data_IF_277515730691
#
_entry.id   IF_277515730691
#
_cell.length_a   1.000
_cell.length_b   1.000
_cell.length_c   1.000
_cell.angle_alpha   90.00
_cell.angle_beta   90.00
_cell.angle_gamma   90.00
#
_symmetry.space_group_name_H-M   'P 1'
#
loop_
_entity.id
_entity.type
_entity.pdbx_description
1 polymer ?
#
# COMPACT_ATOMS: atom_id res chain seq x y z
N UNK A 1 43.05 -59.50 -19.20
CA UNK A 1 41.76 -58.07 -18.56
C UNK A 1 40.75 -59.35 -18.33
N UNK A 2 39.94 -59.24 -16.95
CA UNK A 2 38.84 -59.95 -16.43
C UNK A 2 38.00 -59.83 -17.35
N UNK A 3 37.06 -61.08 -18.16
CA UNK A 3 35.58 -61.17 -18.81
C UNK A 3 34.82 -60.53 -17.57
N UNK A 4 34.04 -59.46 -17.92
CA UNK A 4 32.48 -59.02 -16.83
C UNK A 4 31.79 -59.44 -17.61
N UNK A 5 31.22 -60.04 -18.28
CA UNK A 5 30.16 -60.41 -19.22
C UNK A 5 29.37 -61.06 -18.38
N UNK A 6 27.65 -60.78 -18.61
CA UNK A 6 26.35 -60.75 -17.52
C UNK A 6 26.83 -60.25 -16.26
N UNK A 7 27.99 -59.61 -15.68
CA UNK A 7 28.10 -59.09 -14.58
C UNK A 7 27.13 -57.94 -14.50
N UNK A 8 26.35 -57.25 -13.28
CA UNK A 8 25.81 -56.09 -13.36
C UNK A 8 26.20 -55.32 -12.11
N UNK A 9 26.33 -53.82 -12.78
CA UNK A 9 26.95 -52.89 -11.84
C UNK A 9 25.61 -51.71 -12.03
N UNK A 10 24.92 -51.78 -10.84
CA UNK A 10 24.11 -50.85 -10.82
C UNK A 10 22.99 -51.64 -11.22
N UNK A 11 22.19 -50.70 -12.46
CA UNK A 11 20.99 -50.98 -13.53
C UNK A 11 21.27 -51.45 -14.92
N UNK A 12 22.94 -51.69 -15.03
CA UNK A 12 23.58 -51.91 -15.72
C UNK A 12 24.14 -53.42 -16.12
N UNK A 13 23.33 -54.03 -16.78
CA UNK A 13 24.09 -55.62 -17.13
C UNK A 13 24.81 -55.45 -18.27
N UNK A 14 25.96 -56.32 -18.01
CA UNK A 14 26.82 -56.54 -19.22
C UNK A 14 27.17 -57.71 -20.57
N UNK A 15 26.93 -56.92 -21.33
CA UNK A 15 26.11 -57.88 -22.81
C UNK A 15 27.25 -58.35 -23.50
N UNK A 16 28.14 -57.44 -23.77
CA UNK A 16 29.49 -58.17 -24.43
C UNK A 16 30.56 -57.16 -24.34
N UNK A 17 31.73 -57.02 -24.42
CA UNK A 17 32.92 -56.26 -24.99
C UNK A 17 32.69 -55.53 -26.59
N UNK A 18 33.07 -54.33 -26.26
CA UNK A 18 33.06 -53.80 -27.72
C UNK A 18 34.61 -53.05 -28.24
N UNK A 19 35.42 -52.42 -27.68
CA UNK A 19 36.56 -52.03 -28.00
C UNK A 19 37.35 -51.44 -26.97
N UNK A 20 38.76 -51.02 -27.28
CA UNK A 20 39.12 -50.17 -25.98
C UNK A 20 39.16 -48.42 -26.58
N UNK A 21 39.45 -47.79 -25.52
CA UNK A 21 39.76 -46.15 -25.71
C UNK A 21 40.68 -46.00 -26.03
N UNK A 22 41.36 -44.57 -26.75
CA UNK A 22 42.86 -43.68 -26.75
C UNK A 22 43.66 -43.98 -25.80
N UNK A 23 42.92 -44.22 -24.26
CA UNK A 23 43.91 -44.69 -23.04
C UNK A 23 44.27 -45.77 -22.92
N UNK A 24 43.90 -47.13 -23.68
CA UNK A 24 43.46 -48.52 -23.62
C UNK A 24 42.40 -48.92 -22.89
N UNK A 25 41.65 -48.49 -22.56
CA UNK A 25 40.80 -48.92 -21.32
C UNK A 25 39.54 -49.76 -22.11
N UNK A 26 39.46 -50.88 -21.83
CA UNK A 26 38.01 -51.68 -22.30
C UNK A 26 36.30 -50.97 -22.26
N UNK A 27 35.54 -51.01 -23.32
CA UNK A 27 34.71 -50.43 -23.18
C UNK A 27 33.44 -51.92 -23.17
N UNK A 28 33.10 -51.76 -22.84
CA UNK A 28 31.67 -52.30 -22.80
C UNK A 28 30.22 -52.07 -23.01
N UNK A 29 29.49 -52.95 -24.19
CA UNK A 29 28.31 -52.83 -24.22
C UNK A 29 27.33 -53.46 -23.13
N UNK A 30 26.21 -52.20 -22.56
CA UNK A 30 25.45 -52.87 -21.45
C UNK A 30 24.13 -52.39 -21.62
N UNK A 31 23.15 -53.49 -21.38
CA UNK A 31 21.59 -53.32 -21.18
C UNK A 31 21.49 -52.43 -19.89
N UNK A 32 20.76 -52.23 -19.61
CA UNK A 32 19.94 -51.23 -18.69
C UNK A 32 18.55 -51.64 -18.11
N UNK A 33 18.20 -51.94 -16.51
CA UNK A 33 17.22 -52.59 -16.56
C UNK A 33 15.85 -51.93 -16.17
N UNK A 34 15.83 -50.28 -16.68
CA UNK A 34 14.83 -49.50 -16.83
C UNK A 34 13.96 -49.89 -17.56
N UNK A 35 13.71 -50.62 -18.26
CA UNK A 35 13.27 -51.08 -19.84
C UNK A 35 13.42 -50.20 -21.22
N UNK A 36 14.32 -49.13 -20.88
CA UNK A 36 15.09 -48.43 -22.41
C UNK A 36 15.77 -49.59 -23.08
N UNK A 37 15.30 -49.60 -24.63
CA UNK A 37 15.85 -50.87 -24.80
C UNK A 37 17.13 -50.39 -25.71
N UNK A 38 17.75 -48.65 -25.40
CA UNK A 38 18.44 -49.30 -25.40
C UNK A 38 19.90 -49.10 -24.93
N UNK A 39 20.83 -49.96 -25.93
CA UNK A 39 22.42 -50.21 -25.51
C UNK A 39 23.29 -48.99 -24.96
N UNK A 40 24.10 -49.31 -24.01
CA UNK A 40 24.72 -48.21 -23.26
C UNK A 40 25.87 -48.35 -23.98
N UNK A 41 27.66 -47.37 -23.78
CA UNK A 41 29.12 -48.21 -24.00
C UNK A 41 29.67 -47.56 -22.40
N UNK A 42 30.21 -48.54 -21.62
CA UNK A 42 30.67 -47.75 -20.69
C UNK A 42 32.15 -48.43 -20.44
N UNK A 43 33.01 -47.86 -20.06
CA UNK A 43 34.50 -48.01 -19.43
C UNK A 43 34.14 -49.16 -18.26
N UNK A 44 35.43 -50.27 -18.46
CA UNK A 44 35.55 -51.03 -17.25
C UNK A 44 35.50 -50.31 -15.94
N UNK A 45 36.29 -49.26 -16.09
CA UNK A 45 36.73 -47.99 -14.94
C UNK A 45 35.81 -47.79 -14.37
N UNK A 46 34.81 -47.37 -15.08
CA UNK A 46 33.14 -46.41 -14.98
C UNK A 46 32.19 -47.30 -14.57
N UNK A 47 32.84 -48.59 -14.82
CA UNK A 47 31.60 -49.93 -13.93
C UNK A 47 32.18 -50.35 -12.82
N UNK A 48 33.84 -50.36 -12.92
CA UNK A 48 34.29 -50.60 -11.23
C UNK A 48 34.25 -50.00 -10.24
N UNK A 49 34.41 -48.37 -10.73
CA UNK A 49 34.35 -47.19 -9.59
C UNK A 49 32.89 -46.79 -9.47
N UNK A 50 31.83 -47.29 -10.02
CA UNK A 50 30.55 -46.99 -10.12
C UNK A 50 30.51 -45.67 -10.58
N UNK A 51 30.78 -44.70 -11.62
CA UNK A 51 30.51 -43.86 -11.80
C UNK A 51 29.18 -44.09 -12.84
N UNK A 52 29.18 -45.17 -13.63
CA UNK A 52 28.34 -44.97 -14.42
C UNK A 52 26.93 -46.36 -13.96
N UNK A 53 26.33 -46.09 -13.50
CA UNK A 53 25.19 -47.02 -12.61
C UNK A 53 23.69 -47.10 -13.56
N UNK A 54 23.76 -46.75 -14.76
CA UNK A 54 22.10 -46.80 -15.21
C UNK A 54 22.84 -46.22 -16.65
N UNK A 55 22.11 -46.21 -17.68
CA UNK A 55 21.68 -45.62 -18.93
C UNK A 55 21.57 -44.27 -18.90
N UNK A 56 21.24 -43.44 -17.62
CA UNK A 56 21.50 -42.01 -17.01
C UNK A 56 19.72 -42.26 -16.72
N UNK A 57 18.86 -43.39 -16.54
CA UNK A 57 17.50 -42.96 -15.96
C UNK A 57 17.32 -42.83 -14.25
N UNK A 58 18.56 -43.88 -13.63
CA UNK A 58 18.70 -42.97 -12.43
C UNK A 58 18.64 -41.71 -11.96
N UNK A 59 19.32 -40.79 -13.00
CA UNK A 59 19.44 -39.22 -12.70
C UNK A 59 18.02 -38.84 -12.96
N UNK A 60 17.28 -39.37 -13.96
CA UNK A 60 15.98 -38.64 -14.38
C UNK A 60 14.61 -38.95 -13.14
N UNK A 61 14.83 -40.26 -12.72
CA UNK A 61 14.12 -40.60 -11.28
C UNK A 61 14.50 -39.75 -10.48
N UNK A 62 15.77 -39.12 -10.49
CA UNK A 62 16.16 -38.57 -8.96
C UNK A 62 14.84 -37.52 -8.42
N UNK A 63 14.50 -37.75 -7.06
CA UNK A 63 13.83 -36.95 -6.29
C UNK A 63 15.02 -35.75 -5.56
N UNK A 64 13.89 -34.44 -4.69
CA UNK A 64 14.30 -33.90 -3.70
C UNK A 64 14.59 -34.86 -2.63
N UNK A 65 15.61 -34.47 -1.87
CA UNK A 65 15.75 -35.44 -0.14
C UNK A 65 14.38 -35.21 0.60
N UNK A 66 14.20 -33.80 0.79
CA UNK A 66 13.31 -33.49 1.17
C UNK A 66 12.61 -32.61 0.32
N UNK A 67 11.28 -32.49 0.54
CA UNK A 67 10.03 -31.67 0.46
C UNK A 67 9.77 -30.65 0.76
N UNK A 68 10.09 -29.56 0.34
CA UNK A 68 9.65 -27.77 0.62
C UNK A 68 8.52 -27.21 0.39
N UNK A 69 7.68 -27.79 -0.10
CA UNK A 69 6.32 -27.22 -0.41
C UNK A 69 5.51 -26.78 0.87
N UNK A 70 5.17 -25.60 0.56
CA UNK A 70 4.34 -24.66 1.86
C UNK A 70 5.15 -24.43 3.10
N UNK A 71 6.76 -25.00 2.70
CA UNK A 71 7.62 -24.03 3.97
C UNK A 71 8.06 -22.81 3.48
N UNK A 72 8.32 -22.13 4.30
CA UNK A 72 8.66 -20.48 4.29
C UNK A 72 10.46 -20.45 4.88
N UNK A 73 10.70 -19.51 3.68
CA UNK A 73 12.18 -19.45 4.27
C UNK A 73 12.42 -18.09 4.13
N UNK A 74 12.91 -17.09 5.26
CA UNK A 74 12.07 -15.85 4.85
C UNK A 74 10.81 -15.35 4.87
N UNK A 75 11.00 -14.10 3.76
CA UNK A 75 10.43 -13.71 2.83
C UNK A 75 9.54 -14.77 2.28
N UNK A 76 9.91 -15.63 1.73
CA UNK A 76 9.45 -16.47 0.63
C UNK A 76 8.86 -17.73 0.79
N UNK A 77 8.07 -18.12 1.06
CA UNK A 77 6.67 -19.11 0.50
C UNK A 77 6.89 -20.20 -0.47
N UNK A 78 7.51 -21.37 -0.32
CA UNK A 78 7.70 -22.27 -1.49
C UNK A 78 6.36 -23.19 -1.77
N UNK A 79 6.01 -23.08 -3.44
CA UNK A 79 4.96 -23.20 -3.99
C UNK A 79 4.84 -24.47 -4.58
N UNK A 80 5.80 -25.14 -4.73
CA UNK A 80 6.04 -26.38 -6.16
C UNK A 80 7.54 -26.77 -6.26
N UNK A 81 8.05 -27.45 -6.98
CA UNK A 81 9.15 -27.87 -7.56
C UNK A 81 9.23 -27.02 -8.86
N UNK A 82 10.01 -26.44 -9.31
CA UNK A 82 10.46 -25.65 -10.76
C UNK A 82 11.07 -27.27 -11.69
N UNK A 83 10.16 -27.15 -12.81
CA UNK A 83 10.45 -28.20 -14.27
C UNK A 83 11.63 -27.93 -14.87
N UNK A 84 12.64 -26.71 -14.46
CA UNK A 84 14.32 -26.61 -14.79
C UNK A 84 15.04 -27.60 -13.91
N UNK A 85 15.73 -27.83 -14.18
CA UNK A 85 17.20 -27.94 -13.33
C UNK A 85 18.11 -27.03 -13.72
N UNK A 86 18.79 -26.89 -12.68
CA UNK A 86 19.90 -25.84 -12.73
C UNK A 86 21.09 -26.52 -13.43
N UNK A 87 22.67 -25.46 -14.08
CA UNK A 87 23.28 -26.03 -14.86
C UNK A 87 24.09 -27.06 -13.84
N UNK A 88 24.34 -26.90 -12.48
CA UNK A 88 24.74 -27.74 -11.61
C UNK A 88 23.74 -29.24 -11.28
N UNK A 89 22.77 -29.11 -11.47
CA UNK A 89 21.25 -30.55 -11.66
C UNK A 89 21.07 -30.53 -10.74
N UNK A 90 20.76 -29.14 -9.60
CA UNK A 90 20.06 -29.05 -8.23
C UNK A 90 18.77 -28.90 -8.86
N UNK A 91 17.61 -29.36 -7.65
CA UNK A 91 16.75 -29.67 -7.67
C UNK A 91 16.31 -27.42 -7.61
N UNK A 92 15.12 -26.97 -7.93
CA UNK A 92 14.83 -25.65 -7.83
C UNK A 92 13.14 -25.46 -7.28
N UNK A 93 13.09 -24.34 -7.14
CA UNK A 93 11.90 -24.52 -6.22
C UNK A 93 10.88 -22.83 -6.73
N UNK A 94 9.84 -23.30 -7.17
CA UNK A 94 9.33 -22.11 -7.26
C UNK A 94 8.64 -21.48 -5.67
N UNK A 95 8.92 -20.27 -5.49
CA UNK A 95 8.26 -19.72 -4.37
C UNK A 95 7.78 -17.83 -4.97
N UNK A 96 6.33 -17.49 -3.29
CA UNK A 96 6.19 -16.79 -3.62
C UNK A 96 6.24 -15.97 -2.37
N UNK A 97 6.60 -14.68 -2.93
CA UNK A 97 7.21 -13.44 -2.07
C UNK A 97 6.25 -12.99 -0.78
N UNK A 98 6.22 -12.69 0.00
CA UNK A 98 5.38 -11.92 1.07
C UNK A 98 4.82 -10.22 0.58
N UNK A 99 5.97 -9.72 0.08
CA UNK A 99 5.65 -8.61 -0.64
C UNK A 99 4.65 -8.46 -1.71
N UNK A 100 3.84 -9.34 -2.14
CA UNK A 100 2.92 -8.97 -3.43
C UNK A 100 3.37 -9.06 -4.45
N UNK A 101 4.27 -8.89 -4.68
CA UNK A 101 4.56 -8.29 -6.09
C UNK A 101 4.78 -8.73 -6.94
N UNK A 102 3.79 -10.56 -7.13
CA UNK A 102 3.42 -11.17 -7.89
C UNK A 102 4.21 -12.08 -8.78
N UNK A 103 6.16 -11.89 -8.58
CA UNK A 103 7.44 -12.07 -8.82
C UNK A 103 7.48 -13.81 -8.59
N UNK A 104 7.31 -14.54 -9.25
CA UNK A 104 7.66 -16.32 -8.79
C UNK A 104 9.37 -15.66 -8.79
N UNK A 105 9.78 -16.28 -7.72
CA UNK A 105 10.77 -16.85 -7.32
C UNK A 105 11.70 -18.27 -7.30
N UNK A 106 12.36 -17.89 -8.23
CA UNK A 106 13.32 -19.48 -8.53
C UNK A 106 14.47 -19.89 -7.79
N UNK A 107 14.48 -20.58 -6.87
CA UNK A 107 15.56 -21.01 -6.06
C UNK A 107 16.07 -22.45 -5.09
N UNK A 108 17.25 -22.63 -5.44
CA UNK A 108 17.80 -23.71 -4.19
C UNK A 108 17.76 -24.30 -3.59
N UNK A 109 17.54 -25.76 -3.16
CA UNK A 109 17.14 -25.75 -1.37
C UNK A 109 18.37 -25.26 -0.75
N UNK A 110 19.37 -25.27 -1.42
CA UNK A 110 20.59 -24.42 -0.66
C UNK A 110 20.88 -22.96 -0.57
N UNK A 111 20.18 -22.27 -1.23
CA UNK A 111 20.23 -20.95 -1.09
C UNK A 111 19.42 -20.51 -0.57
N UNK A 112 17.78 -21.29 -0.11
CA UNK A 112 16.70 -21.33 0.75
C UNK A 112 17.03 -21.46 1.86
N UNK A 113 17.45 -22.82 2.48
CA UNK A 113 17.94 -22.93 3.84
C UNK A 113 18.92 -22.03 4.00
N UNK A 114 20.05 -22.21 3.45
CA UNK A 114 21.16 -21.43 3.27
C UNK A 114 21.10 -19.60 4.01
N UNK A 115 19.31 -18.70 3.44
CA UNK A 115 19.22 -17.50 3.22
C UNK A 115 19.93 -16.96 2.52
N UNK A 116 20.41 -17.64 0.92
CA UNK A 116 21.41 -16.68 0.21
C UNK A 116 20.21 -15.75 -0.79
N UNK A 117 18.74 -17.15 -0.51
CA UNK A 117 17.91 -15.93 -1.46
C UNK A 117 16.92 -15.88 -0.23
N UNK A 118 16.57 -14.98 0.19
CA UNK A 118 16.02 -14.01 1.60
C UNK A 118 14.48 -13.66 0.60
N UNK A 119 14.30 -13.02 -0.43
CA UNK A 119 13.36 -13.14 -1.04
C UNK A 119 12.94 -12.47 -3.11
N UNK A 120 12.10 -12.36 -3.23
CA UNK A 120 12.47 -11.59 -4.75
C UNK A 120 13.47 -10.00 -5.12
N UNK A 121 13.97 -10.17 -4.43
CA UNK A 121 15.23 -8.88 -3.94
C UNK A 121 14.20 -7.53 -3.39
N UNK A 122 13.14 -7.62 -2.93
CA UNK A 122 12.83 -6.81 -2.13
C UNK A 122 13.43 -6.63 -0.63
N UNK A 123 14.47 -8.05 0.00
CA UNK A 123 14.94 -7.87 0.78
C UNK A 123 16.36 -6.95 0.63
N UNK A 124 16.96 -7.11 -0.76
CA UNK A 124 17.95 -6.02 -0.53
C UNK A 124 17.64 -4.35 -0.59
N UNK A 125 16.51 -4.15 -0.86
CA UNK A 125 15.94 -2.55 -0.71
C UNK A 125 15.26 -2.52 0.62
N UNK A 126 15.87 -3.36 1.99
CA UNK A 126 15.28 -2.84 3.27
C UNK A 126 16.30 -1.66 3.70
N UNK A 127 17.36 -1.17 3.16
CA UNK A 127 18.19 -0.67 3.24
C UNK A 127 17.56 1.07 2.60
N UNK A 128 16.74 0.99 1.51
CA UNK A 128 15.99 1.47 0.41
C UNK A 128 14.80 1.79 0.23
N UNK A 129 13.65 1.95 1.84
CA UNK A 129 12.82 2.46 2.33
C UNK A 129 11.26 1.69 1.54
N UNK A 130 10.78 1.08 2.35
CA UNK A 130 9.55 0.48 1.82
C UNK A 130 9.11 0.89 0.78
N UNK A 131 8.91 0.49 -0.26
CA UNK A 131 8.07 1.03 -1.55
C UNK A 131 6.94 1.04 -1.12
N UNK A 132 6.93 2.59 -0.52
CA UNK A 132 5.17 2.79 0.15
C UNK A 132 4.50 3.22 -1.28
N UNK A 133 3.05 2.44 -1.34
CA UNK A 133 2.13 2.14 -2.80
C UNK A 133 2.17 3.94 -2.45
N UNK A 134 2.22 4.79 -3.84
CA UNK A 134 2.03 6.07 -3.37
C UNK A 134 0.49 6.32 -4.43
N UNK A 135 -0.18 5.21 -4.70
CA UNK A 135 -1.15 5.44 -5.67
C UNK A 135 -2.27 6.17 -5.21
N UNK A 136 -2.88 6.72 -5.64
CA UNK A 136 -4.05 7.96 -5.28
C UNK A 136 -3.33 9.43 -4.09
N UNK A 137 -2.14 9.16 -3.45
CA UNK A 137 -1.40 10.39 -3.13
C UNK A 137 -1.29 11.23 -3.79
N UNK A 138 -1.54 12.54 -3.04
CA UNK A 138 -1.24 13.74 -3.98
C UNK A 138 0.31 14.87 -3.18
N UNK A 139 0.77 14.76 -4.06
CA UNK A 139 1.92 15.73 -4.07
C UNK A 139 2.21 17.11 -4.75
N UNK A 140 2.00 17.96 -3.95
CA UNK A 140 1.82 19.66 -4.82
C UNK A 140 0.48 19.49 -5.36
N UNK A 141 0.04 19.77 -6.54
CA UNK A 141 -0.38 19.86 -7.97
C UNK A 141 -0.61 18.27 -8.74
N UNK A 142 -0.07 17.34 -8.13
CA UNK A 142 -0.07 15.97 -8.15
C UNK A 142 -0.50 14.55 -8.19
N UNK A 143 -1.38 14.36 -8.65
CA UNK A 143 -2.17 13.44 -8.05
C UNK A 143 -1.66 11.99 -8.41
N UNK A 144 -0.90 10.81 -7.97
CA UNK A 144 -0.67 9.89 -8.15
C UNK A 144 -1.52 9.08 -8.80
N UNK A 145 -1.84 8.42 -9.91
CA UNK A 145 -2.16 7.74 -10.40
C UNK A 145 -1.96 5.84 -10.75
N UNK A 146 -0.98 6.35 -11.16
CA UNK A 146 -0.33 4.61 -11.75
C UNK A 146 1.06 4.14 -11.52
N UNK A 147 1.64 3.64 -11.41
CA UNK A 147 2.96 2.77 -11.11
C UNK A 147 3.55 2.46 -12.19
N UNK A 148 4.45 2.98 -12.79
CA UNK A 148 4.66 2.92 -14.57
C UNK A 148 6.03 1.64 -14.31
N UNK A 149 6.50 0.94 -13.97
CA UNK A 149 6.95 0.23 -13.22
C UNK A 149 8.54 0.38 -14.11
N UNK A 150 8.50 1.91 -14.39
CA UNK A 150 9.73 2.32 -15.26
C UNK A 150 10.70 3.03 -13.85
N UNK A 151 12.27 2.93 -14.35
CA UNK A 151 13.31 3.48 -13.40
C UNK A 151 13.90 4.70 -14.84
N UNK A 152 14.42 5.79 -13.83
CA UNK A 152 14.98 7.16 -14.27
C UNK A 152 16.64 6.49 -14.26
N UNK A 153 17.39 7.87 -14.72
CA UNK A 153 18.80 7.21 -14.50
C UNK A 153 19.72 6.77 -13.56
N UNK A 154 18.96 7.59 -12.26
CA UNK A 154 19.21 7.31 -10.94
C UNK A 154 19.03 6.21 -10.39
N UNK A 155 18.22 5.42 -11.20
CA UNK A 155 17.39 4.14 -10.62
C UNK A 155 16.44 4.35 -10.11
N UNK A 156 15.56 5.55 -9.91
CA UNK A 156 14.41 5.78 -9.09
C UNK A 156 13.56 5.24 -9.76
N UNK A 157 12.49 4.71 -8.93
CA UNK A 157 11.10 4.40 -9.65
C UNK A 157 9.88 5.55 -10.44
N UNK A 158 9.26 5.35 -11.41
CA UNK A 158 8.41 6.61 -12.33
C UNK A 158 7.01 6.14 -12.03
N UNK A 159 6.45 6.98 -11.64
CA UNK A 159 5.08 7.29 -11.48
C UNK A 159 3.65 8.47 -12.25
N UNK A 160 3.70 7.70 -12.72
CA UNK A 160 2.17 8.76 -13.62
C UNK A 160 1.44 9.04 -12.48
N UNK A 161 1.59 10.75 -12.99
CA UNK A 161 0.78 11.40 -11.82
C UNK A 161 -0.10 12.39 -13.08
N UNK A 162 -1.32 12.78 -12.98
CA UNK A 162 -1.90 13.48 -13.23
C UNK A 162 -2.23 14.75 -12.08
N UNK A 163 -1.76 15.78 -13.61
CA UNK A 163 -1.48 17.27 -12.86
C UNK A 163 -2.90 17.66 -12.78
N UNK A 164 -2.75 18.69 -11.76
CA UNK A 164 -3.90 19.62 -11.72
C UNK A 164 -4.41 20.34 -13.12
N UNK A 165 -3.78 20.75 -14.00
CA UNK A 165 -3.84 21.60 -15.34
C UNK A 165 -4.48 20.34 -16.28
N UNK A 166 -4.81 19.17 -15.35
CA UNK A 166 -4.88 18.19 -16.52
C UNK A 166 -4.37 17.60 -17.67
N UNK A 167 -3.17 17.25 -17.28
CA UNK A 167 -2.16 16.85 -17.95
C UNK A 167 -1.33 15.53 -17.36
N UNK A 168 -0.43 14.58 -18.20
CA UNK A 168 0.07 13.77 -17.47
C UNK A 168 0.87 14.15 -17.42
N UNK A 169 2.02 13.41 -16.12
CA UNK A 169 3.51 14.00 -16.17
C UNK A 169 4.01 12.51 -15.27
N UNK A 170 5.42 12.12 -15.94
CA UNK A 170 5.73 10.97 -14.74
C UNK A 170 6.92 11.37 -13.99
N UNK A 171 6.40 11.33 -13.18
CA UNK A 171 7.76 11.66 -11.91
C UNK A 171 8.70 10.66 -11.35
N UNK A 172 9.57 10.83 -11.01
CA UNK A 172 10.52 10.00 -9.87
C UNK A 172 9.85 9.80 -8.54
N UNK A 173 10.31 8.62 -8.10
CA UNK A 173 10.04 8.87 -6.55
C UNK A 173 10.45 9.31 -5.55
N UNK A 174 11.49 9.75 -5.38
CA UNK A 174 12.66 10.85 -4.82
C UNK A 174 11.87 12.10 -5.04
N UNK A 175 11.91 12.76 -5.89
CA UNK A 175 10.95 13.86 -6.35
C UNK A 175 9.65 13.85 -6.16
N UNK A 176 9.05 13.18 -5.85
CA UNK A 176 7.79 13.27 -5.04
C UNK A 176 7.54 12.96 -3.82
N UNK A 177 8.54 12.34 -2.93
CA UNK A 177 8.90 12.22 -1.71
C UNK A 177 9.69 13.66 -0.96
N UNK A 178 10.09 13.99 -1.83
CA UNK A 178 10.92 15.39 -1.64
C UNK A 178 10.78 16.70 -2.35
N UNK A 179 9.09 16.52 -2.56
CA UNK A 179 8.50 17.71 -3.22
C UNK A 179 9.52 18.18 -4.15
N UNK A 180 10.26 17.82 -4.74
CA UNK A 180 11.01 18.52 -5.89
C UNK A 180 10.61 18.80 -6.92
N UNK A 181 9.75 17.96 -7.46
CA UNK A 181 8.44 18.59 -8.56
C UNK A 181 6.92 19.10 -7.94
N UNK A 182 6.60 19.95 -8.27
CA UNK A 182 5.23 20.67 -8.13
C UNK A 182 4.32 20.40 -8.93
N UNK A 183 4.52 20.30 -10.05
CA UNK A 183 3.55 20.18 -11.31
C UNK A 183 4.36 19.36 -12.39
N UNK A 184 3.43 19.21 -13.79
CA UNK A 184 3.74 18.48 -14.34
C UNK A 184 4.46 19.51 -15.59
N UNK A 185 5.27 20.33 -14.72
CA UNK A 185 5.68 21.24 -15.89
C UNK A 185 5.14 22.69 -15.87
N UNK A 186 3.97 22.86 -16.17
CA UNK A 186 3.21 23.65 -16.39
C UNK A 186 3.40 25.03 -15.49
N UNK A 187 4.16 24.79 -14.23
CA UNK A 187 4.73 25.75 -12.95
C UNK A 187 5.88 26.74 -13.73
N UNK A 188 6.73 25.88 -14.42
CA UNK A 188 8.03 26.56 -14.86
C UNK A 188 7.79 26.87 -16.19
N UNK A 189 7.08 26.34 -17.30
CA UNK A 189 6.62 26.43 -18.72
C UNK A 189 6.19 27.95 -19.32
N UNK A 190 5.28 28.68 -18.32
CA UNK A 190 5.15 29.98 -18.70
C UNK A 190 4.70 30.97 -17.49
N UNK A 191 5.31 32.31 -17.39
CA UNK A 191 5.28 33.34 -16.97
C UNK A 191 3.32 33.53 -16.66
N UNK A 192 2.56 32.65 -16.35
CA UNK A 192 1.50 31.96 -16.13
C UNK A 192 1.17 31.98 -14.42
N UNK A 193 1.80 31.88 -13.65
CA UNK A 193 1.81 31.80 -12.20
C UNK A 193 1.85 33.50 -11.32
N UNK A 194 1.72 34.59 -12.27
CA UNK A 194 1.64 35.65 -11.63
C UNK A 194 -0.03 36.23 -12.35
N UNK A 195 -0.63 34.70 -13.14
CA UNK A 195 -2.03 34.98 -12.88
C UNK A 195 -2.78 33.94 -12.08
N UNK A 196 -3.16 34.20 -11.26
CA UNK A 196 -4.13 33.79 -10.40
C UNK A 196 -5.52 33.16 -10.79
N UNK A 197 -5.89 33.75 -11.65
CA UNK A 197 -6.81 33.48 -12.80
C UNK A 197 -7.50 31.73 -12.73
N UNK A 198 -6.47 31.37 -13.43
CA UNK A 198 -6.08 29.52 -13.46
C UNK A 198 -6.72 29.38 -12.26
N UNK A 199 -6.18 28.83 -11.38
CA UNK A 199 -6.24 28.55 -9.87
C UNK A 199 -8.06 29.00 -9.53
N UNK A 200 -8.87 29.56 -9.43
CA UNK A 200 -9.75 30.48 -9.67
C UNK A 200 -10.79 29.11 -9.99
N UNK A 201 -10.44 28.97 -11.35
CA UNK A 201 -11.51 28.76 -12.52
C UNK A 201 -11.19 27.10 -12.06
N UNK A 202 -10.22 26.30 -11.87
CA UNK A 202 -10.18 25.24 -11.69
C UNK A 202 -11.02 24.59 -10.25
N UNK A 203 -10.29 25.24 -9.48
CA UNK A 203 -11.53 25.16 -7.79
C UNK A 203 -12.32 26.23 -7.22
N UNK A 204 -13.23 26.39 -8.18
CA UNK A 204 -14.09 27.50 -7.99
C UNK A 204 -14.95 27.68 -6.40
N UNK A 205 -15.20 26.40 -5.92
CA UNK A 205 -15.67 25.91 -4.28
C UNK A 205 -15.04 26.67 -3.30
N UNK A 206 -13.24 25.68 -3.70
CA UNK A 206 -12.62 26.27 -2.67
C UNK A 206 -12.10 27.72 -2.24
N UNK A 207 -12.19 28.54 -3.78
CA UNK A 207 -11.92 29.40 -3.99
C UNK A 207 -12.68 30.69 -3.60
N UNK A 208 -14.08 30.54 -3.50
CA UNK A 208 -15.47 30.92 -2.88
C UNK A 208 -15.56 30.66 -1.52
N UNK A 209 -14.70 29.95 -0.74
CA UNK A 209 -14.61 29.58 0.67
C UNK A 209 -13.66 30.61 1.39
N UNK A 210 -12.66 30.61 0.49
CA UNK A 210 -11.44 31.24 0.66
C UNK A 210 -11.85 32.79 0.69
N UNK A 211 -12.42 33.27 0.07
CA UNK A 211 -12.73 34.55 -0.09
C UNK A 211 -13.69 34.58 0.94
N UNK A 212 -14.74 33.81 1.06
CA UNK A 212 -15.56 34.21 2.46
C UNK A 212 -14.59 34.50 3.68
N UNK A 213 -13.63 33.59 4.08
CA UNK A 213 -12.86 33.85 5.32
C UNK A 213 -12.20 35.12 4.82
N UNK A 214 -11.65 35.13 3.95
CA UNK A 214 -11.29 36.77 3.79
C UNK A 214 -12.25 37.89 4.11
N UNK A 215 -13.19 37.76 3.67
CA UNK A 215 -14.32 39.14 3.97
C UNK A 215 -14.98 39.13 5.25
N UNK A 216 -15.34 37.93 6.09
CA UNK A 216 -15.24 38.02 7.25
C UNK A 216 -14.74 38.64 8.17
N UNK A 217 -13.17 38.40 8.06
CA UNK A 217 -12.15 38.70 8.75
C UNK A 217 -11.33 39.59 8.84
N UNK A 218 -11.77 40.27 7.37
CA UNK A 218 -11.02 41.63 7.45
C UNK A 218 -11.95 42.83 6.45
N UNK A 219 -13.29 42.86 6.21
CA UNK A 219 -14.13 43.68 5.90
C UNK A 219 -15.03 44.24 7.07
N UNK A 220 -15.20 45.24 7.33
CA UNK A 220 -16.14 45.47 8.49
C UNK A 220 -17.37 45.28 8.22
N UNK A 221 -17.88 45.65 6.70
CA UNK A 221 -18.96 45.70 6.01
C UNK A 221 -20.12 44.70 5.52
N UNK A 222 -18.81 43.91 6.24
CA UNK A 222 -19.66 41.86 6.04
C UNK A 222 -20.26 41.69 6.78
N UNK A 223 -21.55 41.46 6.84
CA UNK A 223 -22.67 40.91 7.35
C UNK A 223 -21.97 40.01 8.76
N UNK A 224 -21.12 39.15 8.60
CA UNK A 224 -20.46 38.64 9.56
C UNK A 224 -19.17 38.92 10.60
N UNK A 225 -19.08 40.33 9.69
CA UNK A 225 -17.52 40.96 10.04
C UNK A 225 -17.48 40.67 11.89
N UNK A 226 -18.85 41.30 12.30
CA UNK A 226 -18.88 41.09 14.17
C UNK A 226 -18.28 40.10 14.81
N UNK A 227 -18.66 38.58 14.36
CA UNK A 227 -18.59 37.40 14.79
C UNK A 227 -17.17 37.16 14.43
N UNK A 228 -16.41 37.42 13.65
CA UNK A 228 -15.31 36.96 13.19
C UNK A 228 -14.30 38.69 13.46
N UNK A 229 -14.05 39.15 12.24
CA UNK A 229 -12.72 40.38 12.50
C UNK A 229 -12.88 40.97 13.40
N UNK A 230 -14.47 41.67 13.95
CA UNK A 230 -14.69 42.37 15.22
C UNK A 230 -14.07 42.04 16.52
N UNK A 231 -14.10 40.56 16.66
CA UNK A 231 -13.38 40.22 17.74
C UNK A 231 -11.56 39.59 17.90
N UNK A 232 -10.81 40.37 16.79
CA UNK A 232 -10.06 40.02 16.25
C UNK A 232 -9.31 38.66 15.49
N UNK A 233 -10.50 37.99 15.03
CA UNK A 233 -9.52 36.56 14.32
C UNK A 233 -9.44 37.44 12.68
N UNK A 234 -8.12 36.36 12.51
CA UNK A 234 -7.05 36.79 11.71
C UNK A 234 -7.40 35.78 10.85
N UNK A 235 -6.95 35.56 9.23
CA UNK A 235 -6.26 34.34 8.46
C UNK A 235 -4.62 34.70 8.45
N UNK A 236 -3.82 33.76 8.43
CA UNK A 236 -2.61 33.74 8.60
C UNK A 236 -2.10 34.03 8.13
N UNK A 237 -0.50 34.53 7.55
CA UNK A 237 -0.57 35.30 6.92
C UNK A 237 -0.15 34.72 5.44
N UNK A 238 0.37 33.17 5.42
CA UNK A 238 0.50 31.95 4.51
C UNK A 238 -0.76 32.07 3.90
N UNK A 239 -2.31 32.20 4.19
CA UNK A 239 -3.36 32.03 4.04
C UNK A 239 -4.00 33.32 3.36
N UNK A 240 -3.40 34.40 2.78
CA UNK A 240 -2.93 35.78 2.35
C UNK A 240 -3.31 35.45 0.75
N UNK A 241 -2.23 34.42 0.27
CA UNK A 241 -2.47 33.51 -1.02
C UNK A 241 -3.28 32.62 -0.82
N UNK A 242 -3.78 32.90 -2.01
CA UNK A 242 -5.14 31.80 -2.63
C UNK A 242 -4.08 30.19 -2.55
N UNK A 243 -3.26 29.90 -3.30
CA UNK A 243 -2.67 28.54 -3.72
C UNK A 243 -2.26 28.06 -2.19
N UNK A 244 -1.67 28.92 -1.46
CA UNK A 244 -1.46 28.09 0.12
C UNK A 244 -2.48 27.46 0.93
N UNK A 245 -4.03 28.53 0.37
CA UNK A 245 -4.99 28.07 1.39
C UNK A 245 -5.43 26.71 0.40
N UNK A 246 -5.15 26.80 -0.75
CA UNK A 246 -5.92 25.05 -1.76
C UNK A 246 -4.85 24.46 -1.63
N UNK A 247 -3.47 24.56 -1.08
CA UNK A 247 -2.62 22.99 -1.11
C UNK A 247 -3.14 22.42 0.28
N UNK A 248 -3.36 23.65 1.27
CA UNK A 248 -3.98 22.80 2.89
C UNK A 248 -5.11 22.32 2.29
N UNK A 249 -5.96 22.70 2.07
CA UNK A 249 -7.32 21.96 1.51
C UNK A 249 -7.74 20.76 1.40
N UNK A 250 -6.62 20.74 0.06
CA UNK A 250 -6.32 19.36 -0.69
C UNK A 250 -5.62 18.07 0.25
N UNK A 251 -4.97 18.66 1.05
CA UNK A 251 -3.99 17.72 1.80
C UNK A 251 -4.59 17.07 2.92
N UNK A 252 -5.29 18.04 3.56
CA UNK A 252 -6.17 17.99 4.76
C UNK A 252 -7.63 17.55 4.36
N UNK A 253 -8.06 16.95 3.56
CA UNK A 253 -9.50 16.09 3.63
C UNK A 253 -10.54 16.97 2.93
N UNK A 254 -10.22 17.47 2.46
CA UNK A 254 -11.08 18.61 1.41
C UNK A 254 -12.10 17.67 0.83
N UNK A 255 -13.61 17.74 0.61
CA UNK A 255 -14.70 16.74 -0.05
C UNK A 255 -15.92 18.28 -0.33
N UNK A 256 -16.01 17.93 -1.67
CA UNK A 256 -17.44 18.99 -2.06
C UNK A 256 -18.80 19.15 -1.37
N UNK A 257 -18.85 17.96 0.04
CA UNK A 257 -19.80 18.04 0.93
C UNK A 257 -19.61 18.22 2.12
N UNK A 258 -17.99 19.18 1.96
CA UNK A 258 -17.73 19.38 3.75
C UNK A 258 -17.88 20.67 3.51
N UNK A 259 -17.38 21.36 5.13
CA UNK A 259 -17.39 22.93 5.51
C UNK A 259 -16.16 23.05 6.31
N UNK A 260 -15.75 24.00 5.78
CA UNK A 260 -14.59 24.82 6.69
C UNK A 260 -14.93 25.09 7.85
N UNK A 261 -14.49 24.48 9.13
CA UNK A 261 -14.63 24.58 10.83
C UNK A 261 -13.65 24.70 11.27
N UNK A 262 -13.03 26.11 12.20
CA UNK A 262 -12.22 25.84 13.32
C UNK A 262 -11.92 25.24 14.94
N UNK A 263 -11.33 24.22 15.21
CA UNK A 263 -11.32 23.58 16.57
C UNK A 263 -11.41 24.42 17.88
N UNK A 264 -10.58 25.28 17.57
CA UNK A 264 -11.04 26.78 18.49
C UNK A 264 -11.70 28.31 18.03
N UNK A 265 -13.16 27.94 18.34
CA UNK A 265 -14.15 29.08 17.72
C UNK A 265 -13.26 30.77 17.86
N UNK A 266 -12.49 30.81 19.17
CA UNK A 266 -11.59 32.09 18.68
C UNK A 266 -10.60 32.22 18.74
N UNK A 267 -10.23 31.34 18.04
CA UNK A 267 -8.95 31.00 17.20
C UNK A 267 -8.49 31.69 15.51
N UNK A 268 -7.62 31.81 14.96
CA UNK A 268 -7.32 32.34 13.69
C UNK A 268 -7.72 31.11 12.94
N UNK A 269 -7.83 31.66 11.24
CA UNK A 269 -7.75 30.86 10.13
C UNK A 269 -6.36 30.66 10.17
N UNK A 270 -5.96 28.75 10.37
CA UNK A 270 -4.89 28.34 10.19
C UNK A 270 -4.54 27.17 10.18
N UNK A 271 -3.51 26.59 9.40
CA UNK A 271 -3.44 25.48 9.68
C UNK A 271 -3.73 24.51 10.94
N UNK A 272 -3.11 24.63 11.83
CA UNK A 272 -3.39 24.19 12.81
C UNK A 272 -4.94 24.04 13.84
N UNK A 273 -5.70 25.20 13.41
CA UNK A 273 -6.80 25.64 13.89
C UNK A 273 -8.16 25.12 12.91
N UNK A 274 -7.83 24.97 11.81
CA UNK A 274 -9.05 24.87 11.07
C UNK A 274 -8.96 23.55 10.40
N UNK A 275 -9.57 22.65 10.28
CA UNK A 275 -10.73 21.46 9.52
C UNK A 275 -11.98 21.20 8.79
N UNK A 276 -12.16 20.18 8.31
CA UNK A 276 -13.10 20.06 7.10
C UNK A 276 -14.45 19.26 7.62
N UNK A 277 -15.37 19.48 7.81
CA UNK A 277 -16.43 19.00 8.81
C UNK A 277 -17.51 18.72 8.29
N UNK A 278 -18.03 17.55 8.00
CA UNK A 278 -19.43 17.59 7.48
C UNK A 278 -20.58 18.85 8.31
N UNK A 279 -21.88 18.88 7.59
CA UNK A 279 -22.52 20.16 8.31
C UNK A 279 -23.43 19.95 9.10
N UNK A 280 -23.42 18.36 9.76
CA UNK A 280 -23.75 17.91 10.86
C UNK A 280 -23.46 18.30 11.89
N UNK A 281 -22.01 18.08 11.79
CA UNK A 281 -20.75 18.31 13.06
C UNK A 281 -20.22 19.95 13.26
N UNK A 282 -20.45 20.80 11.78
CA UNK A 282 -20.61 21.93 12.29
C UNK A 282 -21.80 22.87 12.70
N UNK A 283 -22.48 22.32 12.37
CA UNK A 283 -24.03 22.43 13.23
C UNK A 283 -23.76 21.64 14.46
N UNK A 284 -23.04 21.17 15.37
CA UNK A 284 -22.74 20.60 16.62
C UNK A 284 -21.68 21.71 17.30
N UNK A 285 -20.67 22.17 16.38
CA UNK A 285 -19.94 23.07 17.19
C UNK A 285 -20.10 25.03 17.02
N UNK A 286 -21.87 24.85 16.54
CA UNK A 286 -22.29 26.24 17.25
C UNK A 286 -22.38 26.39 17.91
N UNK A 287 -21.20 27.93 19.26
CA UNK A 287 -21.73 28.69 19.94
C UNK A 287 -23.02 28.61 20.97
N UNK A 288 -24.15 29.09 19.66
CA UNK A 288 -25.28 29.20 20.28
C UNK A 288 -26.23 27.96 20.84
N UNK A 289 -25.38 26.67 20.43
CA UNK A 289 -26.05 25.18 20.72
C UNK A 289 -26.53 25.49 22.53
N UNK A 290 -27.24 24.70 22.74
CA UNK A 290 -28.21 24.48 24.05
C UNK A 290 -27.25 23.03 24.70
N UNK A 291 -26.20 23.33 25.28
CA UNK A 291 -25.26 22.21 26.22
C UNK A 291 -26.26 21.69 27.44
N UNK A 292 -26.29 20.57 27.29
CA UNK A 292 -26.75 19.75 28.39
C UNK A 292 -25.82 19.26 28.91
N UNK A 293 -26.13 18.80 30.54
CA UNK A 293 -25.11 17.82 31.31
C UNK A 293 -26.18 17.02 31.59
N UNK A 294 -25.35 15.76 31.25
CA UNK A 294 -26.49 14.34 32.01
C UNK A 294 -25.33 13.52 32.14
N UNK A 295 -25.45 13.06 33.52
CA UNK A 295 -24.29 12.42 34.51
C UNK A 295 -23.40 12.66 34.29
N UNK A 296 -22.85 13.79 34.08
CA UNK A 296 -21.39 14.59 33.89
C UNK A 296 -20.55 14.60 32.77
N UNK A 297 -21.61 13.95 31.25
CA UNK A 297 -21.25 14.43 30.82
C UNK A 297 -21.85 15.87 29.93
N UNK A 298 -21.43 16.31 28.90
CA UNK A 298 -21.91 17.95 28.13
C UNK A 298 -21.80 17.33 26.79
N UNK A 299 -23.33 17.52 26.22
CA UNK A 299 -23.54 17.36 24.89
C UNK A 299 -24.46 18.59 24.44
N UNK A 300 -24.65 18.58 23.10
CA UNK A 300 -25.50 19.53 23.10
C UNK A 300 -27.25 18.70 22.63
N UNK A 301 -28.32 19.28 22.58
CA UNK A 301 -29.62 18.78 22.94
C UNK A 301 -29.54 17.72 21.47
N UNK A 302 -29.00 17.68 20.32
CA UNK A 302 -29.40 17.21 19.63
C UNK A 302 -28.30 16.30 19.49
N UNK A 303 -27.24 15.71 20.02
CA UNK A 303 -26.82 14.73 20.13
C UNK A 303 -27.14 13.77 21.56
N UNK A 304 -27.74 14.03 22.80
CA UNK A 304 -28.64 13.58 23.73
C UNK A 304 -29.70 12.71 22.89
N UNK A 305 -30.12 13.73 22.13
CA UNK A 305 -31.48 13.00 21.33
C UNK A 305 -30.97 12.07 20.23
N UNK A 306 -29.96 11.23 19.76
CA UNK A 306 -29.51 10.91 18.62
C UNK A 306 -29.16 9.84 19.44
N UNK A 307 -28.38 9.91 20.89
CA UNK A 307 -27.84 9.01 21.90
C UNK A 307 -28.88 8.12 22.48
N UNK A 308 -30.15 9.05 22.59
CA UNK A 308 -31.60 8.48 23.25
C UNK A 308 -32.37 7.82 22.12
N UNK A 309 -32.11 7.91 20.70
CA UNK A 309 -33.23 7.57 19.79
C UNK A 309 -33.95 8.30 19.94
N UNK A 310 -34.61 9.55 20.25
CA UNK A 310 -35.77 10.40 20.32
C UNK A 310 -35.45 11.78 20.04
N UNK A 311 -36.55 12.75 19.35
CA UNK A 311 -36.35 13.73 18.81
C UNK A 311 -36.14 14.77 19.71
N UNK A 312 -35.08 15.46 18.85
CA UNK A 312 -34.86 16.64 19.95
C UNK A 312 -35.54 17.72 20.71
N UNK A 313 -36.87 17.86 19.91
CA UNK A 313 -37.78 18.52 20.85
C UNK A 313 -38.48 17.85 21.94
N UNK A 314 -38.36 16.16 21.94
CA UNK A 314 -38.88 15.69 23.22
C UNK A 314 -38.14 15.86 24.21
N UNK A 315 -36.45 15.61 23.98
CA UNK A 315 -35.52 16.53 25.41
C UNK A 315 -36.35 17.98 25.82
N UNK A 316 -36.66 18.57 24.73
CA UNK A 316 -36.83 19.95 24.91
C UNK A 316 -37.88 20.51 25.97
N UNK A 317 -39.19 19.03 25.93
CA UNK A 317 -40.50 19.33 26.04
C UNK A 317 -40.20 18.68 27.45
N UNK A 318 -39.01 17.79 27.87
CA UNK A 318 -38.89 17.20 29.11
C UNK A 318 -38.22 18.10 30.20
N UNK A 319 -36.95 18.71 29.55
CA UNK A 319 -36.97 20.38 30.20
C UNK A 319 -37.47 21.41 30.55
N UNK A 320 -38.75 21.54 29.45
CA UNK A 320 -39.77 22.74 29.68
C UNK A 320 -40.42 22.48 30.78
N UNK A 321 -41.03 20.96 30.87
CA UNK A 321 -41.74 20.18 32.12
C UNK A 321 -40.99 19.83 33.32
N UNK A 322 -39.76 20.23 33.63
CA UNK A 322 -38.68 19.72 34.76
C UNK A 322 -38.47 18.53 35.22
N UNK A 323 -38.31 17.67 34.01
CA UNK A 323 -37.83 16.13 34.16
C UNK A 323 -36.14 16.81 34.61
N UNK A 324 -36.00 15.73 35.30
CA UNK A 324 -34.75 15.25 36.16
C UNK A 324 -33.56 15.11 35.30
N UNK A 325 -32.57 15.75 35.39
CA UNK A 325 -31.29 15.71 34.32
C UNK A 325 -30.84 14.27 34.00
N UNK A 326 -31.04 13.25 34.53
CA UNK A 326 -30.97 11.81 34.27
C UNK A 326 -31.77 11.26 33.62
N UNK A 327 -33.08 11.77 33.37
CA UNK A 327 -34.27 11.09 32.81
C UNK A 327 -34.30 11.91 31.68
N UNK A 328 -33.47 12.86 30.82
CA UNK A 328 -33.94 13.74 30.14
C UNK A 328 -33.45 12.80 28.12
N UNK A 329 -32.43 12.10 28.42
CA UNK A 329 -32.32 10.93 27.56
C UNK A 329 -33.05 9.56 27.93
N UNK A 330 -34.03 9.37 28.03
CA UNK A 330 -34.63 8.02 28.36
C UNK A 330 -35.11 7.66 27.08
N UNK A 331 -35.30 6.70 26.07
CA UNK A 331 -35.60 5.89 25.20
C UNK A 331 -37.48 5.86 25.48
N UNK A 332 -38.41 6.03 23.58
CA UNK A 332 -39.70 6.25 23.80
C UNK A 332 -40.28 5.00 24.87
N UNK A 333 -41.17 4.89 25.72
CA UNK A 333 -41.52 3.58 26.37
C UNK A 333 -41.27 4.11 28.13
N UNK A 334 -40.17 4.33 28.57
CA UNK A 334 -40.12 4.74 29.69
C UNK A 334 -40.86 5.88 30.45
N UNK A 335 -42.04 5.69 30.51
CA UNK A 335 -42.82 6.64 31.77
C UNK A 335 -43.04 6.21 32.74
N UNK A 336 -42.13 7.40 33.86
CA UNK A 336 -42.47 7.10 35.19
C UNK A 336 -44.07 7.79 35.42
N UNK A 337 -45.05 7.60 36.22
CA UNK A 337 -46.16 8.09 36.70
C UNK A 337 -45.51 9.22 37.39
N UNK A 338 -45.85 10.88 36.97
CA UNK A 338 -45.55 11.45 37.39
C UNK A 338 -46.70 11.86 38.73
N UNK A 339 -46.36 11.85 39.89
CA UNK A 339 -47.17 12.56 40.56
C UNK A 339 -47.50 13.70 40.93
N UNK A 340 -48.47 14.12 40.38
CA UNK A 340 -48.55 15.93 40.93
C UNK A 340 -48.78 15.65 42.41
N UNK A 341 -48.33 16.79 42.89
CA UNK A 341 -48.82 17.42 44.31
C UNK A 341 -49.57 18.30 44.27
#
# INVERSE_FOLDING_TARGET
>A
MADITEQTFGRLTVMRYFNKNEYGTSIWVCKCSCGNNSLVYVTSSNLGNGSTKSCGCLNKERKPKEDLTGKTFNDLTVVRLHTAKSVDRRFLWECECACGRGEVVIASSKDLKGGRKRSCSCMYNKKRRASVDLTGQIFNMLKVEKFLNKRNADGEFLWQCLCDCGSNTEVATGDLTKNAVKSCGCLKGKNQFDNPSYLYKSYPRIYRIWQGIKKRCANPNYESYANYGGRGIKVCEKWQEFPAFLFWALENGYEKNREIDRINNNGNYEPSNCRWVTAKENSRNKSNNRHITIKGVTKTMAEWAEIAGVLPKTISDRIERGWPEEDLSLTRGSRRKIKIK
#
